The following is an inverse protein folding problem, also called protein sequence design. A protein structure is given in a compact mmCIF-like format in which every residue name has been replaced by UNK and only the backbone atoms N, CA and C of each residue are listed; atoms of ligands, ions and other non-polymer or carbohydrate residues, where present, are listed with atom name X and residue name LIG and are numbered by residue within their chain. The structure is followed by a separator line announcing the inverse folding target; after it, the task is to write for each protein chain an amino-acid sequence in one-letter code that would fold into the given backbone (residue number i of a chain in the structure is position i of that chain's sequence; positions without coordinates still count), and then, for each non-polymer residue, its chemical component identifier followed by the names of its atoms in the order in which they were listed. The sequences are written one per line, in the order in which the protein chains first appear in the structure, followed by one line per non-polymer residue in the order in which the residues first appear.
data_IF_137081878843
#
_entry.id   IF_137081878843
#
_cell.length_a   1.000
_cell.length_b   1.000
_cell.length_c   1.000
_cell.angle_alpha   90.00
_cell.angle_beta   90.00
_cell.angle_gamma   90.00
#
_symmetry.space_group_name_H-M   'P 1'
#
loop_
_entity.id
_entity.type
_entity.pdbx_description
1 polymer ?
#
# COMPACT_ATOMS: atom_id res chain seq x y z
N UNK A 1 -19.64 19.58 19.93
CA UNK A 1 -19.30 18.24 19.29
C UNK A 1 -20.91 17.39 19.22
N UNK A 2 -21.27 17.46 17.82
CA UNK A 2 -22.62 16.62 17.73
C UNK A 2 -22.47 15.76 16.62
N UNK A 3 -23.10 14.62 16.53
CA UNK A 3 -23.11 13.42 15.93
C UNK A 3 -23.93 13.44 14.80
N UNK A 4 -24.22 13.23 13.74
CA UNK A 4 -25.53 13.59 12.83
C UNK A 4 -25.14 11.91 11.34
N UNK A 5 -26.34 11.66 11.27
CA UNK A 5 -26.35 10.43 10.80
C UNK A 5 -26.60 10.54 9.12
N UNK A 6 -25.97 10.21 7.83
CA UNK A 6 -26.76 10.56 7.13
C UNK A 6 -26.52 8.76 6.21
N UNK A 7 -27.36 8.93 5.35
CA UNK A 7 -26.90 7.68 4.36
C UNK A 7 -26.18 8.04 3.22
N UNK A 8 -25.20 6.96 2.76
CA UNK A 8 -24.20 6.78 1.76
C UNK A 8 -24.19 6.10 0.67
N UNK A 9 -24.18 5.65 -0.48
CA UNK A 9 -24.28 5.18 -1.47
C UNK A 9 -23.10 3.68 -1.26
N UNK A 10 -22.83 2.80 -0.94
CA UNK A 10 -22.14 1.82 -1.06
C UNK A 10 -20.91 1.98 -1.99
N UNK A 11 -21.08 2.39 -3.11
CA UNK A 11 -19.77 3.04 -3.87
C UNK A 11 -19.16 3.92 -3.12
N UNK A 12 -19.36 4.80 -2.77
CA UNK A 12 -18.70 5.99 -1.99
C UNK A 12 -18.82 5.78 -0.32
N UNK A 13 -19.27 4.45 -0.14
CA UNK A 13 -19.09 4.21 1.37
C UNK A 13 -17.75 3.18 1.60
N UNK A 14 -17.41 2.24 0.27
CA UNK A 14 -15.96 2.26 0.24
C UNK A 14 -14.94 2.76 -0.20
N UNK A 15 -14.77 3.76 -0.97
CA UNK A 15 -14.16 4.93 -1.34
C UNK A 15 -14.02 5.96 0.07
N UNK A 16 -14.57 6.20 0.68
CA UNK A 16 -14.86 6.96 2.36
C UNK A 16 -14.24 5.63 3.21
N UNK A 17 -14.74 4.35 2.98
CA UNK A 17 -13.67 3.26 4.44
C UNK A 17 -12.23 3.44 4.10
N UNK A 18 -11.81 3.33 3.21
CA UNK A 18 -10.18 3.13 2.22
C UNK A 18 -9.70 4.42 2.39
N UNK A 19 -10.43 5.41 2.89
CA UNK A 19 -9.63 6.74 2.59
C UNK A 19 -9.47 7.45 1.22
N UNK A 20 -9.91 6.71 -0.02
CA UNK A 20 -9.91 7.22 -1.73
C UNK A 20 -10.49 8.38 -1.61
N UNK A 21 -11.50 8.65 -1.08
CA UNK A 21 -12.43 9.87 -0.78
C UNK A 21 -12.82 10.10 0.94
N UNK A 22 -12.27 11.91 0.79
CA UNK A 22 -12.12 12.46 2.10
C UNK A 22 -12.96 13.50 2.26
N UNK A 23 -14.02 13.52 1.40
CA UNK A 23 -14.99 14.69 1.51
C UNK A 23 -16.71 13.93 1.05
N UNK A 24 -17.57 14.93 1.70
CA UNK A 24 -19.03 14.84 1.39
C UNK A 24 -19.36 15.93 0.78
N UNK A 25 -20.32 15.99 -0.44
CA UNK A 25 -21.20 16.82 -1.20
C UNK A 25 -22.37 16.89 -0.66
N UNK A 26 -23.21 17.75 -0.34
CA UNK A 26 -24.58 17.31 0.56
C UNK A 26 -25.06 18.82 0.28
N UNK A 27 -26.78 18.88 0.23
CA UNK A 27 -27.74 20.25 0.54
C UNK A 27 -27.37 20.62 2.07
N UNK A 28 -27.17 21.98 1.73
CA UNK A 28 -27.06 22.59 3.21
C UNK A 28 -28.43 22.98 3.37
N UNK A 29 -29.31 21.56 3.75
CA UNK A 29 -30.71 22.16 4.20
C UNK A 29 -30.80 21.26 5.91
N UNK A 30 -29.23 20.78 6.13
CA UNK A 30 -28.93 20.80 8.22
C UNK A 30 -27.82 21.08 8.36
N UNK A 31 -27.40 21.44 9.77
CA UNK A 31 -26.38 22.22 10.73
C UNK A 31 -25.43 21.08 10.71
N UNK A 32 -24.13 21.17 10.16
CA UNK A 32 -22.86 20.36 11.08
C UNK A 32 -21.54 21.66 10.81
N UNK A 33 -20.98 21.19 12.14
CA UNK A 33 -19.79 22.26 12.31
C UNK A 33 -18.46 21.19 12.05
N UNK A 34 -17.41 22.54 11.84
CA UNK A 34 -15.65 21.59 12.33
C UNK A 34 -15.82 20.75 13.80
N UNK A 35 -15.36 20.09 13.94
CA UNK A 35 -14.96 18.60 15.09
C UNK A 35 -16.53 18.40 15.43
N UNK A 36 -17.92 18.08 14.50
CA UNK A 36 -18.26 17.66 14.54
C UNK A 36 -18.10 15.66 14.07
N UNK A 37 -19.40 15.06 14.56
CA UNK A 37 -18.82 13.49 13.99
C UNK A 37 -20.07 13.05 12.35
N UNK A 38 -19.92 13.06 11.51
CA UNK A 38 -20.90 12.71 10.73
C UNK A 38 -20.87 10.49 10.55
N UNK A 39 -21.61 10.15 10.91
CA UNK A 39 -22.11 8.35 11.07
C UNK A 39 -22.72 8.46 9.60
N UNK A 40 -22.02 7.90 8.65
CA UNK A 40 -22.08 7.56 7.20
C UNK A 40 -23.10 5.99 6.84
N UNK A 41 -23.60 5.50 7.13
CA UNK A 41 -25.18 4.16 7.09
C UNK A 41 -24.96 4.01 5.59
N UNK A 42 -24.04 2.44 5.32
CA UNK A 42 -24.12 1.94 3.89
C UNK A 42 -25.67 1.56 3.23
N UNK A 43 -25.60 2.20 2.23
CA UNK A 43 -27.43 2.15 1.43
C UNK A 43 -27.28 1.07 0.44
N UNK A 44 -27.76 0.41 -0.21
CA UNK A 44 -27.52 0.08 -0.79
C UNK A 44 -28.72 0.29 -2.12
N UNK A 45 -28.36 1.41 -2.94
CA UNK A 45 -29.69 1.94 -4.08
C UNK A 45 -30.43 0.45 -4.95
N UNK A 46 -29.79 -0.33 -5.08
CA UNK A 46 -30.30 -1.48 -6.05
C UNK A 46 -31.63 -2.23 -5.20
N UNK A 47 -30.96 -2.45 -3.87
CA UNK A 47 -31.54 -3.53 -2.62
C UNK A 47 -32.91 -2.25 -2.01
N UNK A 48 -32.37 -1.04 -2.05
CA UNK A 48 -33.23 -0.50 -1.27
C UNK A 48 -33.10 -0.48 -0.11
N UNK A 49 -31.79 -0.95 1.08
CA UNK A 49 -32.11 -0.99 2.01
C UNK A 49 -30.61 -1.06 2.47
N UNK A 50 -30.57 -0.60 4.01
CA UNK A 50 -29.30 -0.78 5.16
C UNK A 50 -28.74 -1.91 4.89
N UNK A 51 -27.19 -1.81 4.37
CA UNK A 51 -26.09 -3.47 4.78
C UNK A 51 -26.36 -3.43 5.58
N UNK A 52 -26.34 -2.49 6.68
CA UNK A 52 -25.96 -2.85 8.30
C UNK A 52 -24.23 -2.23 8.74
N UNK A 53 -23.45 -1.81 7.72
CA UNK A 53 -22.21 -1.15 7.61
C UNK A 53 -22.46 0.33 7.62
N UNK A 54 -21.81 0.91 8.68
CA UNK A 54 -21.37 2.15 9.15
C UNK A 54 -20.26 2.72 9.12
N UNK A 55 -20.17 4.42 8.96
CA UNK A 55 -18.13 4.73 8.94
C UNK A 55 -18.32 5.85 10.07
N UNK A 56 -17.93 5.95 11.28
CA UNK A 56 -17.75 7.65 11.71
C UNK A 56 -16.89 8.14 11.10
N UNK A 57 -16.82 9.77 10.94
CA UNK A 57 -15.89 10.90 10.72
C UNK A 57 -16.31 12.12 11.44
N UNK A 58 -15.08 12.98 11.96
CA UNK A 58 -14.63 13.98 12.16
C UNK A 58 -14.57 14.98 11.01
N UNK A 59 -15.42 15.73 10.90
CA UNK A 59 -15.01 17.00 10.21
C UNK A 59 -14.33 17.59 10.47
N UNK A 60 -13.67 18.24 9.27
CA UNK A 60 -12.20 18.93 9.22
C UNK A 60 -12.31 19.68 8.62
N UNK A 61 -13.57 20.07 7.89
CA UNK A 61 -13.62 21.14 6.81
C UNK A 61 -15.00 21.73 6.21
N UNK A 62 -15.37 22.61 6.07
CA UNK A 62 -16.52 23.13 5.77
C UNK A 62 -16.80 24.15 4.71
N UNK A 63 -17.21 24.41 3.36
CA UNK A 63 -17.62 25.20 2.94
C UNK A 63 -19.19 24.84 2.44
N UNK A 64 -19.88 26.19 2.47
CA UNK A 64 -21.26 26.35 2.20
C UNK A 64 -21.10 27.35 1.31
N UNK A 65 -21.98 26.76 0.20
CA UNK A 65 -21.95 27.70 -1.01
C UNK A 65 -23.09 27.49 -1.88
N UNK A 66 -23.85 28.81 -2.58
CA UNK A 66 -24.96 28.85 -3.65
C UNK A 66 -24.61 28.23 -4.78
N UNK A 67 -23.07 28.75 -5.20
CA UNK A 67 -22.48 28.81 -6.49
C UNK A 67 -22.58 27.24 -7.65
N UNK A 68 -23.00 26.31 -7.05
CA UNK A 68 -22.69 25.15 -7.66
C UNK A 68 -23.95 24.54 -8.77
N UNK A 69 -25.51 25.75 -8.66
CA UNK A 69 -26.21 25.83 -10.04
C UNK A 69 -26.04 24.63 -11.43
N UNK A 70 -24.53 25.06 -11.80
CA UNK A 70 -23.55 25.01 -12.59
C UNK A 70 -23.38 22.93 -12.65
N UNK A 71 -23.71 22.55 -12.07
CA UNK A 71 -23.66 21.02 -11.79
C UNK A 71 -24.58 19.80 -12.03
N UNK A 72 -25.94 20.81 -11.81
CA UNK A 72 -27.01 19.82 -12.57
C UNK A 72 -27.79 18.75 -11.97
N UNK A 73 -27.18 18.36 -10.56
CA UNK A 73 -27.60 17.21 -9.34
C UNK A 73 -28.57 17.57 -8.52
N UNK A 74 -29.35 18.67 -8.51
CA UNK A 74 -30.25 18.95 -7.72
C UNK A 74 -31.31 20.41 -8.62
N UNK A 75 -32.77 20.03 -8.20
CA UNK A 75 -33.74 21.12 -8.74
C UNK A 75 -33.30 22.49 -8.17
N UNK A 76 -33.37 23.54 -9.22
CA UNK A 76 -33.41 24.90 -8.95
C UNK A 76 -34.29 25.56 -7.45
N UNK A 77 -35.15 24.96 -7.29
CA UNK A 77 -35.92 26.01 -5.59
C UNK A 77 -34.99 25.37 -4.37
N UNK A 78 -34.62 24.22 -4.64
CA UNK A 78 -33.92 23.56 -3.69
C UNK A 78 -32.59 24.31 -3.30
N UNK A 79 -31.59 24.40 -4.80
CA UNK A 79 -30.76 25.18 -4.92
C UNK A 79 -30.90 26.73 -4.06
N UNK A 80 -31.30 27.28 -4.70
CA UNK A 80 -31.88 28.67 -4.26
C UNK A 80 -32.10 28.84 -2.79
N UNK A 81 -32.13 27.85 -2.27
CA UNK A 81 -33.27 27.61 -0.81
C UNK A 81 -31.99 27.65 0.11
N UNK A 82 -31.35 26.98 -0.44
CA UNK A 82 -30.53 25.69 0.84
C UNK A 82 -29.21 26.06 0.55
N UNK A 83 -28.40 25.80 -0.88
CA UNK A 83 -27.43 25.99 -1.18
C UNK A 83 -26.75 24.38 -1.01
N UNK A 84 -25.39 24.63 -1.09
CA UNK A 84 -24.53 23.09 -1.06
C UNK A 84 -23.42 23.34 -0.08
N UNK A 85 -23.31 21.93 0.86
CA UNK A 85 -22.15 21.98 1.56
C UNK A 85 -21.00 20.98 1.42
N UNK A 86 -19.83 21.15 0.98
CA UNK A 86 -18.48 20.22 0.98
C UNK A 86 -17.94 20.09 2.45
N UNK A 87 -18.00 18.53 3.10
CA UNK A 87 -18.18 18.49 4.17
C UNK A 87 -16.54 17.78 4.15
N UNK A 88 -15.55 18.46 4.37
CA UNK A 88 -14.21 17.31 5.09
C UNK A 88 -13.96 16.76 6.05
N UNK A 89 -13.64 15.53 5.23
CA UNK A 89 -13.78 14.55 6.63
C UNK A 89 -12.79 13.92 6.86
N UNK A 90 -12.29 13.56 8.14
CA UNK A 90 -10.99 13.21 8.60
C UNK A 90 -10.59 11.49 7.95
N UNK A 91 -9.74 11.28 6.86
CA UNK A 91 -9.42 10.22 6.42
C UNK A 91 -9.08 8.94 7.43
N UNK A 92 -9.60 8.26 7.40
CA UNK A 92 -8.92 6.54 7.89
C UNK A 92 -7.63 7.15 7.78
N UNK A 93 -6.80 7.12 8.88
CA UNK A 93 -5.02 6.26 8.62
C UNK A 93 -5.14 4.71 7.86
N UNK A 94 -5.38 4.80 6.81
CA UNK A 94 -5.02 3.23 5.99
C UNK A 94 -3.61 3.32 5.80
N UNK A 95 -3.22 2.41 6.51
CA UNK A 95 -1.80 2.05 6.40
C UNK A 95 -1.56 1.42 5.00
N UNK A 96 -0.91 2.11 4.46
CA UNK A 96 -0.86 1.64 2.71
C UNK A 96 0.14 0.42 2.67
N UNK A 97 0.26 -0.76 1.79
CA UNK A 97 0.69 -1.98 2.12
C UNK A 97 2.01 -1.84 1.05
N UNK A 98 2.98 -2.42 1.49
CA UNK A 98 4.40 -2.25 0.93
C UNK A 98 4.54 -3.48 1.41
N UNK A 99 4.53 -4.28 0.03
CA UNK A 99 5.22 -5.93 -0.66
C UNK A 99 7.01 -5.59 -1.10
N UNK A 100 7.66 -6.03 -0.24
CA UNK A 100 9.21 -5.53 -0.94
C UNK A 100 9.76 -6.66 -0.87
N UNK A 101 10.44 -7.01 -2.28
CA UNK A 101 11.57 -8.40 -1.98
C UNK A 101 13.12 -8.17 -1.18
N UNK A 102 13.01 -9.36 0.16
CA UNK A 102 14.38 -9.15 0.69
C UNK A 102 15.88 -9.56 0.08
N UNK A 103 16.31 -10.23 -0.71
CA UNK A 103 17.66 -10.95 -1.67
C UNK A 103 17.15 -10.16 -2.91
N UNK A 104 18.70 -9.58 -3.50
CA UNK A 104 18.37 -8.63 -5.12
C UNK A 104 17.64 -7.93 -4.67
N UNK A 105 16.97 -7.10 -3.99
CA UNK A 105 16.26 -6.25 -3.52
C UNK A 105 16.55 -4.91 -2.79
N UNK A 106 16.45 -5.23 -1.71
CA UNK A 106 17.13 -4.27 -0.21
C UNK A 106 18.32 -4.67 0.54
N UNK A 107 18.52 -6.40 0.36
CA UNK A 107 19.71 -7.28 0.66
C UNK A 107 20.31 -7.81 -0.81
N UNK A 108 21.62 -7.72 0.29
CA UNK A 108 23.02 -8.48 -1.01
C UNK A 108 23.75 -9.54 -0.03
N UNK A 109 24.50 -10.59 -0.44
CA UNK A 109 26.06 -11.17 -0.21
C UNK A 109 26.81 -10.06 0.28
N UNK A 110 27.43 -10.34 1.59
CA UNK A 110 28.60 -8.79 2.06
C UNK A 110 29.88 -9.73 1.32
N UNK A 111 29.99 -10.62 0.38
CA UNK A 111 31.07 -10.33 -0.57
C UNK A 111 30.82 -9.49 -1.56
N UNK A 112 29.52 -9.03 -1.80
CA UNK A 112 29.64 -8.28 -2.88
C UNK A 112 29.19 -6.38 -2.31
N UNK A 113 29.97 -6.29 -1.18
CA UNK A 113 29.68 -5.19 -1.15
C UNK A 113 30.75 -4.14 -1.50
N UNK A 114 31.77 -4.33 -2.20
CA UNK A 114 32.75 -3.78 -2.78
C UNK A 114 32.77 -4.44 -4.22
N UNK A 115 31.87 -5.01 -4.54
CA UNK A 115 31.72 -5.17 -6.35
C UNK A 115 30.57 -4.62 -7.29
N UNK A 116 30.73 -4.20 -8.17
CA UNK A 116 29.91 -3.89 -9.27
C UNK A 116 28.74 -3.93 -9.29
N UNK A 117 27.26 -3.88 -9.28
CA UNK A 117 26.35 -4.37 -9.69
C UNK A 117 26.43 -6.06 -10.51
N UNK A 118 26.93 -5.39 -11.57
CA UNK A 118 27.11 -6.22 -12.70
C UNK A 118 27.89 -7.89 -12.20
N UNK A 119 29.17 -7.04 -10.98
CA UNK A 119 29.90 -8.63 -10.62
C UNK A 119 29.29 -9.47 -9.63
N UNK A 120 27.98 -8.43 -8.70
CA UNK A 120 27.42 -9.32 -7.52
C UNK A 120 26.64 -10.44 -8.69
N UNK A 121 26.14 -9.90 -9.38
CA UNK A 121 24.73 -10.38 -10.16
C UNK A 121 26.01 -12.04 -11.17
N UNK A 122 27.17 -11.31 -11.25
CA UNK A 122 28.07 -12.73 -11.91
C UNK A 122 28.24 -13.83 -10.65
N UNK A 123 28.09 -13.22 -9.58
CA UNK A 123 28.55 -14.51 -8.49
C UNK A 123 27.37 -15.37 -8.09
N UNK A 124 25.96 -14.90 -8.40
CA UNK A 124 24.78 -15.46 -8.21
C UNK A 124 24.60 -16.76 -9.87
N UNK A 125 24.94 -15.91 -10.36
CA UNK A 125 24.93 -16.95 -11.86
C UNK A 125 26.10 -17.86 -12.25
N UNK A 126 27.22 -17.93 -11.57
CA UNK A 126 28.40 -18.87 -11.03
C UNK A 126 27.98 -19.42 -9.70
N UNK A 127 27.16 -19.40 -9.42
CA UNK A 127 26.77 -20.19 -7.99
C UNK A 127 27.97 -20.54 -7.04
N UNK A 128 28.21 -18.89 -6.68
CA UNK A 128 29.49 -18.85 -6.16
C UNK A 128 28.85 -19.07 -3.97
N UNK A 129 29.42 -20.21 -3.35
CA UNK A 129 29.06 -19.83 -2.00
C UNK A 129 29.23 -18.96 -1.29
N UNK A 130 30.03 -17.45 -1.52
CA UNK A 130 29.83 -16.44 -1.10
C UNK A 130 27.93 -15.58 -1.26
N UNK A 131 27.49 -16.53 -2.14
CA UNK A 131 26.10 -16.08 -2.48
C UNK A 131 25.09 -16.90 -2.16
N UNK A 132 25.35 -17.39 -1.60
CA UNK A 132 24.49 -18.85 -0.26
C UNK A 132 24.63 -18.56 1.04
N UNK A 133 25.27 -17.42 1.38
CA UNK A 133 25.60 -16.92 3.25
C UNK A 133 24.23 -15.81 3.18
N UNK A 134 23.16 -16.31 3.44
CA UNK A 134 22.26 -15.53 3.99
C UNK A 134 22.07 -15.06 4.85
N UNK A 135 22.86 -15.51 6.33
CA UNK A 135 23.07 -15.07 7.40
C UNK A 135 24.27 -13.82 7.33
N UNK A 136 25.23 -13.50 6.11
CA UNK A 136 25.75 -12.78 6.31
C UNK A 136 25.37 -11.50 5.34
N UNK A 137 24.09 -11.66 4.87
CA UNK A 137 23.72 -10.46 3.93
C UNK A 137 23.85 -9.21 4.49
N UNK A 138 23.90 -7.99 3.74
CA UNK A 138 24.05 -6.58 4.24
C UNK A 138 23.12 -5.71 3.52
N UNK A 139 22.69 -4.63 4.00
CA UNK A 139 21.99 -3.73 3.12
C UNK A 139 22.01 -3.20 1.97
N UNK A 140 21.11 -3.20 1.12
CA UNK A 140 21.79 -2.07 -0.43
C UNK A 140 21.20 -0.91 -0.16
N UNK A 141 22.42 0.38 -0.72
CA UNK A 141 22.39 1.34 -0.58
C UNK A 141 21.69 2.31 1.06
N UNK A 142 20.34 2.31 0.74
CA UNK A 142 20.26 3.64 1.93
C UNK A 142 18.86 3.15 2.29
N UNK A 143 18.48 1.43 1.84
CA UNK A 143 17.36 0.41 2.16
C UNK A 143 16.66 1.13 3.32
N UNK A 144 17.56 0.59 4.58
CA UNK A 144 17.22 0.80 5.93
C UNK A 144 16.36 2.31 6.03
N UNK A 145 17.01 3.43 5.73
CA UNK A 145 16.56 4.85 6.24
C UNK A 145 15.02 5.14 5.20
N UNK A 146 15.26 4.39 3.96
CA UNK A 146 14.00 4.75 3.49
C UNK A 146 12.76 3.84 4.01
N UNK A 147 12.60 2.44 4.07
CA UNK A 147 12.04 1.69 4.71
C UNK A 147 11.50 2.70 5.71
N UNK A 148 12.43 3.09 6.49
CA UNK A 148 12.28 3.79 8.15
C UNK A 148 11.14 5.49 7.73
N UNK A 149 11.62 6.11 6.90
CA UNK A 149 10.63 6.75 6.31
C UNK A 149 9.62 6.54 5.87
N UNK A 150 8.90 5.86 4.98
CA UNK A 150 7.88 4.93 4.31
C UNK A 150 6.59 4.47 5.40
N UNK A 151 7.29 4.33 6.71
CA UNK A 151 6.79 3.82 8.15
C UNK A 151 6.28 5.18 8.47
N UNK A 152 7.24 6.13 8.78
CA UNK A 152 6.72 7.60 9.58
C UNK A 152 5.83 7.92 8.31
N UNK A 153 5.18 8.05 6.86
CA UNK A 153 4.68 8.50 6.51
C UNK A 153 3.15 7.09 6.25
N UNK A 154 3.11 6.73 7.15
CA UNK A 154 1.60 5.67 7.42
C UNK A 154 1.96 4.32 6.09
N UNK A 155 3.19 4.06 6.02
CA UNK A 155 3.27 2.50 5.27
C UNK A 155 3.13 1.63 6.24
N UNK A 156 3.09 0.70 5.88
CA UNK A 156 3.27 -0.70 6.34
C UNK A 156 3.84 -1.57 5.66
N UNK A 157 5.07 -1.91 6.19
CA UNK A 157 5.80 -3.27 5.74
C UNK A 157 5.64 -4.32 5.86
N UNK A 158 5.61 -4.95 4.56
CA UNK A 158 5.57 -6.45 4.52
C UNK A 158 6.84 -6.89 3.85
N UNK A 159 8.04 -7.97 4.35
CA UNK A 159 8.99 -8.25 3.29
C UNK A 159 8.56 -9.61 3.09
N UNK A 160 9.42 -10.20 1.53
CA UNK A 160 8.99 -11.40 1.19
C UNK A 160 10.45 -11.66 0.49
N UNK A 161 10.15 -13.13 1.30
CA UNK A 161 12.23 -13.78 1.14
C UNK A 161 11.75 -14.42 0.31
N UNK A 162 12.94 -14.63 -0.67
CA UNK A 162 13.10 -16.18 -1.51
C UNK A 162 13.50 -17.25 -0.90
N UNK A 163 13.45 -17.73 0.38
CA UNK A 163 13.47 -18.33 0.64
C UNK A 163 12.58 -19.42 1.28
N UNK A 164 12.98 -20.70 1.94
CA UNK A 164 11.55 -21.56 1.98
C UNK A 164 11.99 -22.58 3.10
N UNK A 165 13.28 -22.65 3.56
CA UNK A 165 13.49 -23.56 4.72
C UNK A 165 13.40 -22.66 5.82
N UNK A 166 13.26 -23.15 6.80
CA UNK A 166 12.88 -22.65 8.57
C UNK A 166 14.20 -21.80 8.78
N UNK A 167 15.53 -22.67 8.70
CA UNK A 167 16.85 -22.00 8.79
C UNK A 167 17.18 -20.52 8.02
N UNK A 168 17.13 -20.90 6.99
CA UNK A 168 17.36 -19.52 5.95
C UNK A 168 15.95 -18.58 5.83
N UNK A 169 14.82 -18.65 6.02
CA UNK A 169 13.79 -17.54 6.59
C UNK A 169 14.31 -16.74 7.85
N UNK A 170 14.71 -17.67 9.22
CA UNK A 170 15.39 -17.50 10.03
C UNK A 170 16.73 -16.30 9.96
N UNK A 171 17.56 -17.17 9.19
CA UNK A 171 19.02 -16.06 9.45
C UNK A 171 18.08 -14.73 8.14
N UNK A 172 17.33 -14.77 7.50
CA UNK A 172 16.63 -13.39 6.49
C UNK A 172 16.25 -12.00 7.63
N UNK A 173 15.64 -12.93 8.71
CA UNK A 173 14.71 -12.68 9.96
C UNK A 173 15.60 -12.07 10.66
N UNK A 174 16.90 -12.99 10.79
CA UNK A 174 17.88 -12.28 11.92
C UNK A 174 18.66 -10.94 11.18
N UNK A 175 18.97 -10.95 9.59
CA UNK A 175 19.75 -9.52 8.93
C UNK A 175 18.75 -8.66 9.30
N UNK A 176 17.37 -8.94 8.67
CA UNK A 176 16.81 -7.49 8.81
C UNK A 176 16.71 -6.85 10.45
N UNK A 177 16.65 -7.81 11.46
CA UNK A 177 16.61 -7.66 12.94
C UNK A 177 18.06 -6.11 13.03
N UNK A 178 19.31 -7.61 12.71
CA UNK A 178 20.27 -6.99 13.12
C UNK A 178 20.90 -5.57 12.34
N UNK A 179 20.19 -5.07 11.10
CA UNK A 179 20.45 -4.15 10.38
C UNK A 179 19.47 -2.76 10.64
N UNK A 180 18.56 -3.16 11.84
CA UNK A 180 17.30 -1.89 12.14
C UNK A 180 16.68 -2.11 11.00
N UNK A 181 16.47 -2.82 9.92
CA UNK A 181 15.62 -2.32 9.54
C UNK A 181 13.84 -2.18 10.03
N UNK A 182 13.08 -1.30 9.71
CA UNK A 182 11.79 -0.78 10.86
C UNK A 182 10.76 -2.35 10.60
N UNK A 183 9.98 -2.58 12.21
CA UNK A 183 9.12 -3.43 11.76
C UNK A 183 8.38 -3.23 10.90
N UNK A 184 8.11 -5.07 10.55
CA UNK A 184 7.35 -5.30 9.23
C UNK A 184 7.02 -6.97 9.15
N UNK A 185 5.90 -7.50 8.49
CA UNK A 185 5.52 -9.20 8.32
C UNK A 185 7.02 -9.36 7.34
N UNK A 186 7.45 -10.38 7.82
CA UNK A 186 7.97 -11.30 6.44
C UNK A 186 8.06 -12.48 6.14
N UNK A 187 7.25 -12.50 5.38
CA UNK A 187 6.38 -13.20 4.09
C UNK A 187 7.51 -14.38 3.71
N UNK A 188 6.97 -15.39 3.75
CA UNK A 188 7.76 -16.35 2.69
C UNK A 188 6.78 -17.61 2.07
N UNK A 189 7.06 -18.20 0.96
CA UNK A 189 5.75 -19.22 0.05
C UNK A 189 5.84 -20.97 1.08
N UNK A 190 5.15 -21.20 1.28
CA UNK A 190 4.99 -22.43 1.42
C UNK A 190 4.91 -23.45 0.87
N UNK A 191 5.23 -24.67 0.65
CA UNK A 191 4.89 -26.11 -0.21
C UNK A 191 3.74 -26.00 -1.35
N UNK A 192 3.86 -26.02 -2.33
CA UNK A 192 3.14 -25.65 -3.91
C UNK A 192 2.28 -24.65 -3.71
N UNK A 193 3.01 -23.66 -3.45
CA UNK A 193 2.82 -21.98 -3.67
C UNK A 193 4.08 -21.24 -4.18
N UNK A 194 3.62 -20.41 -4.87
CA UNK A 194 4.61 -19.23 -5.77
C UNK A 194 4.05 -18.20 -5.05
N UNK A 195 4.97 -17.44 -5.11
CA UNK A 195 5.39 -15.79 -4.61
C UNK A 195 4.13 -15.09 -5.40
N UNK A 196 3.57 -15.39 -6.18
CA UNK A 196 2.40 -14.65 -7.00
C UNK A 196 0.83 -15.05 -6.28
N UNK A 197 1.04 -16.49 -5.24
CA UNK A 197 -0.07 -16.64 -4.58
C UNK A 197 0.01 -15.83 -3.31
N UNK A 198 1.12 -15.76 -2.42
CA UNK A 198 1.68 -15.01 -1.66
C UNK A 198 1.34 -13.28 -1.75
N UNK A 199 1.74 -12.99 -2.97
CA UNK A 199 0.85 -11.33 -3.15
C UNK A 199 -0.58 -11.20 -3.03
N UNK A 200 -0.85 -12.14 -4.00
CA UNK A 200 -2.99 -12.24 -4.21
C UNK A 200 -3.32 -12.19 -3.01
N UNK A 201 -2.76 -13.07 -1.64
CA UNK A 201 -3.18 -13.04 -0.36
C UNK A 201 -3.02 -11.84 0.25
N UNK A 202 -2.20 -10.84 0.07
CA UNK A 202 -1.62 -10.04 1.21
C UNK A 202 -2.77 -8.66 0.10
N UNK A 203 -2.58 -8.75 -1.45
CA UNK A 203 -3.29 -7.52 -2.29
C UNK A 203 -2.58 -6.25 -1.70
N UNK A 204 -1.18 -6.86 -2.10
CA UNK A 204 -0.39 -4.62 -1.21
C UNK A 204 -0.82 -3.54 -2.06
N UNK A 205 -0.61 -2.58 -1.76
CA UNK A 205 -0.74 -1.27 -2.72
C UNK A 205 0.25 -0.95 -3.39
N UNK A 206 1.61 -1.77 -2.92
CA UNK A 206 2.91 -1.32 -4.10
C UNK A 206 3.41 -2.89 -3.49
N UNK A 207 3.75 -2.96 -4.76
CA UNK A 207 4.62 -4.28 -4.86
C UNK A 207 6.23 -3.80 -5.78
N UNK A 208 7.23 -4.07 -4.76
CA UNK A 208 8.87 -3.55 -4.87
C UNK A 208 9.86 -5.09 -5.26
N UNK A 209 10.04 -4.90 -6.63
CA UNK A 209 11.08 -6.45 -6.48
C UNK A 209 12.29 -6.17 -7.50
N UNK A 210 13.32 -7.09 -7.50
CA UNK A 210 14.35 -7.38 -8.61
C UNK A 210 13.61 -7.45 -9.96
N UNK A 211 14.05 -7.39 -11.00
CA UNK A 211 14.21 -7.61 -12.34
C UNK A 211 14.91 -8.93 -12.57
N UNK A 212 15.11 -10.11 -11.15
CA UNK A 212 15.56 -11.27 -11.46
C UNK A 212 16.74 -11.60 -12.58
N UNK A 213 17.51 -10.66 -13.04
CA UNK A 213 18.40 -10.82 -14.09
C UNK A 213 19.46 -12.26 -14.10
N UNK A 214 19.80 -12.73 -12.75
CA UNK A 214 20.83 -13.69 -12.70
C UNK A 214 20.18 -15.21 -12.88
N UNK A 215 18.60 -15.11 -12.14
CA UNK A 215 17.87 -16.54 -12.15
C UNK A 215 16.39 -17.15 -13.10
N UNK A 216 16.57 -15.82 -14.26
CA UNK A 216 15.47 -15.97 -15.79
C UNK A 216 14.65 -15.20 -16.02
N UNK A 217 14.76 -13.68 -15.52
CA UNK A 217 14.05 -12.52 -15.48
C UNK A 217 12.55 -12.12 -15.32
N UNK A 218 11.80 -11.91 -15.94
CA UNK A 218 10.20 -11.49 -16.06
C UNK A 218 9.52 -12.88 -15.48
N UNK A 219 10.28 -14.12 -16.06
CA UNK A 219 9.43 -15.57 -15.67
C UNK A 219 9.62 -15.61 -14.23
N UNK A 220 10.24 -15.47 -13.62
CA UNK A 220 10.46 -15.68 -12.04
C UNK A 220 10.30 -14.57 -11.35
N UNK A 221 9.89 -13.23 -11.80
CA UNK A 221 9.11 -12.12 -10.92
C UNK A 221 7.86 -12.70 -10.79
N UNK A 222 7.62 -11.87 -9.27
CA UNK A 222 5.84 -12.05 -8.82
C UNK A 222 4.98 -11.44 -9.48
N UNK A 223 4.91 -10.22 -9.80
CA UNK A 223 4.03 -9.22 -10.74
C UNK A 223 3.44 -9.77 -11.68
N UNK A 224 4.58 -10.04 -12.90
CA UNK A 224 4.06 -10.72 -14.14
C UNK A 224 3.41 -11.90 -14.09
N UNK A 225 3.42 -12.49 -12.97
CA UNK A 225 2.73 -13.98 -12.43
C UNK A 225 1.18 -13.97 -11.88
N UNK A 226 0.83 -12.80 -11.31
CA UNK A 226 -0.14 -12.60 -10.85
C UNK A 226 -1.38 -12.46 -12.14
N UNK A 227 -2.60 -12.77 -11.25
CA UNK A 227 -4.06 -12.56 -11.79
C UNK A 227 -4.36 -10.97 -12.38
N UNK A 228 -4.63 -10.50 -13.70
CA UNK A 228 -5.19 -9.37 -14.23
C UNK A 228 -5.99 -8.68 -12.93
N UNK A 229 -6.79 -9.22 -12.77
CA UNK A 229 -7.53 -8.53 -11.61
C UNK A 229 -6.52 -8.02 -10.57
N UNK A 230 -5.56 -8.49 -10.09
CA UNK A 230 -4.77 -8.25 -9.25
C UNK A 230 -3.76 -7.07 -9.45
N UNK A 231 -3.15 -7.33 -10.70
CA UNK A 231 -2.05 -6.88 -11.50
C UNK A 231 -2.97 -5.09 -11.57
N UNK A 232 -4.05 -5.04 -11.55
CA UNK A 232 -4.79 -3.99 -11.72
C UNK A 232 -4.78 -2.94 -10.63
N UNK A 233 -5.22 -3.38 -8.90
CA UNK A 233 -4.70 -2.60 -7.94
C UNK A 233 -3.52 -2.77 -6.95
N UNK A 234 -2.22 -3.12 -8.01
CA UNK A 234 -1.05 -2.74 -7.59
C UNK A 234 -0.25 -2.39 -8.09
N UNK A 235 0.01 -0.91 -7.70
CA UNK A 235 1.55 -0.08 -8.38
C UNK A 235 2.99 -0.86 -7.62
N UNK A 236 3.02 -1.64 -9.69
CA UNK A 236 4.55 -2.47 -9.00
C UNK A 236 5.79 -1.59 -9.54
N UNK A 237 6.47 -1.84 -9.40
CA UNK A 237 8.50 -0.89 -9.01
C UNK A 237 9.02 -2.10 -9.52
N UNK A 238 9.62 -2.59 -10.57
CA UNK A 238 10.71 -3.56 -10.86
C UNK A 238 12.09 -2.68 -10.49
N UNK A 239 12.91 -3.32 -10.07
CA UNK A 239 14.19 -2.65 -10.04
C UNK A 239 15.17 -3.33 -10.85
N UNK A 240 16.32 -3.00 -10.73
CA UNK A 240 17.58 -4.06 -11.35
C UNK A 240 18.09 -4.74 -10.65
N UNK A 241 18.31 -5.77 -10.29
CA UNK A 241 19.11 -7.07 -9.17
C UNK A 241 20.24 -6.12 -8.68
N UNK A 242 20.21 -6.42 -7.14
CA UNK A 242 21.07 -5.54 -6.36
C UNK A 242 21.19 -3.88 -6.92
N UNK A 243 20.10 -3.27 -7.60
CA UNK A 243 20.26 -1.94 -7.69
C UNK A 243 20.05 -1.04 -6.85
N UNK A 244 19.00 -1.62 -5.79
CA UNK A 244 18.76 -0.79 -4.10
C UNK A 244 17.59 -0.05 -4.87
N UNK A 245 16.89 0.32 -3.59
CA UNK A 245 15.85 1.46 -3.78
C UNK A 245 15.99 2.94 -3.88
N UNK A 246 16.82 3.33 -3.56
CA UNK A 246 17.64 4.81 -3.15
C UNK A 246 16.82 5.74 -4.12
N UNK A 247 16.96 5.06 -5.68
CA UNK A 247 15.66 6.27 -6.44
C UNK A 247 13.89 5.86 -6.20
N UNK A 248 13.41 5.17 -5.70
CA UNK A 248 11.61 5.40 -4.68
C UNK A 248 11.86 6.06 -3.67
N UNK A 249 12.81 6.90 -3.14
CA UNK A 249 12.37 7.67 -1.84
C UNK A 249 11.40 8.98 -1.99
N UNK A 250 11.10 9.40 -3.44
CA UNK A 250 9.97 10.46 -3.43
C UNK A 250 8.48 9.56 -3.97
N UNK A 251 8.46 8.28 -4.29
CA UNK A 251 7.41 7.92 -5.09
C UNK A 251 6.27 7.19 -4.17
N UNK A 252 6.41 7.08 -2.76
CA UNK A 252 6.01 6.47 -1.52
C UNK A 252 5.82 7.40 -0.62
#
# INVERSE_FOLDING_TARGET
MKTIEKKIWSEYFDAVANGNKNFELRLADWEIDIGDVLILKDWNPKTKEYTGRQLERTVTYLIKTKAAEAWGMWPKEDIDKYGFQIIGIKPVETKKKILIFTEGTILMPASGKNLSREERVKQVINNEKSAHDFKGYIPIGNSVQILNEWVKNSCEIYYLTSRTTIDEITDIQNVLIYNRFPSGTLLFRHNGENYSNVAEKLIPDILIEDDCESIGGEIEMTYPNLSPEIKAKIKHYSIKEFGGIDHLVSLI
#
